data_IF_563528800186
#
_entry.id   IF_563528800186
#
_cell.length_a   1.000
_cell.length_b   1.000
_cell.length_c   1.000
_cell.angle_alpha   90.00
_cell.angle_beta   90.00
_cell.angle_gamma   90.00
#
_symmetry.space_group_name_H-M   'P 1'
#
loop_
_entity.id
_entity.type
_entity.pdbx_description
1 polymer ?
#
# COMPACT_ATOMS: atom_id res chain seq x y z
N UNK A 1 46.29 -65.30 -26.48
CA UNK A 1 44.74 -65.63 -26.52
C UNK A 1 44.14 -64.59 -25.58
N UNK A 2 43.46 -63.53 -26.10
CA UNK A 2 42.94 -62.45 -25.36
C UNK A 2 41.23 -62.73 -25.64
N UNK A 3 40.74 -62.80 -24.65
CA UNK A 3 39.23 -62.62 -24.57
C UNK A 3 38.68 -61.55 -24.24
N UNK A 4 38.22 -60.94 -25.30
CA UNK A 4 37.24 -59.54 -24.91
C UNK A 4 36.07 -60.21 -24.45
N UNK A 5 35.70 -59.77 -23.27
CA UNK A 5 34.51 -59.65 -22.58
C UNK A 5 33.40 -58.43 -22.98
N UNK A 6 31.89 -58.94 -23.60
CA UNK A 6 31.57 -58.39 -24.33
C UNK A 6 30.61 -57.30 -23.83
N UNK A 7 31.09 -55.08 -23.83
CA UNK A 7 30.22 -54.37 -23.58
C UNK A 7 28.51 -54.69 -23.59
N UNK A 8 28.04 -54.54 -22.18
CA UNK A 8 26.25 -54.66 -22.12
C UNK A 8 25.98 -52.79 -22.60
N UNK A 9 25.46 -52.33 -23.68
CA UNK A 9 25.03 -50.91 -24.19
C UNK A 9 23.87 -51.50 -23.11
N UNK A 10 23.54 -50.40 -22.44
CA UNK A 10 22.41 -49.74 -21.74
C UNK A 10 21.11 -49.56 -23.23
N UNK A 11 20.07 -50.33 -22.83
CA UNK A 11 19.12 -49.87 -23.91
C UNK A 11 18.56 -48.29 -23.03
N UNK A 12 18.04 -47.16 -23.67
CA UNK A 12 17.36 -46.38 -23.35
C UNK A 12 15.95 -46.54 -23.17
N UNK A 13 15.47 -46.73 -22.16
CA UNK A 13 14.15 -47.27 -22.06
C UNK A 13 13.59 -45.89 -22.82
N UNK A 14 12.78 -46.09 -23.79
CA UNK A 14 12.16 -45.13 -24.65
C UNK A 14 10.66 -45.05 -24.42
N UNK A 15 10.21 -44.43 -23.59
CA UNK A 15 8.95 -44.02 -23.21
C UNK A 15 8.00 -44.23 -24.08
N UNK A 16 7.39 -45.72 -24.19
CA UNK A 16 6.24 -46.07 -24.87
C UNK A 16 5.26 -44.73 -25.61
N UNK A 17 4.45 -44.61 -26.79
CA UNK A 17 3.48 -43.94 -26.92
C UNK A 17 2.40 -43.58 -26.21
N UNK A 18 2.20 -44.55 -25.38
CA UNK A 18 0.99 -44.54 -24.04
C UNK A 18 1.39 -43.38 -22.76
N UNK A 19 2.86 -43.93 -22.75
CA UNK A 19 3.34 -42.89 -21.75
C UNK A 19 2.89 -41.53 -21.77
N UNK A 20 3.77 -41.59 -23.10
CA UNK A 20 3.36 -40.27 -23.34
C UNK A 20 2.22 -39.70 -24.07
N UNK A 21 1.28 -40.01 -24.41
CA UNK A 21 -0.16 -39.80 -24.26
C UNK A 21 -0.78 -39.40 -22.68
N UNK A 22 -0.66 -40.43 -22.11
CA UNK A 22 -1.27 -39.92 -20.65
C UNK A 22 -0.44 -38.91 -19.99
N UNK A 23 0.59 -38.77 -20.15
CA UNK A 23 1.56 -37.35 -19.94
C UNK A 23 0.87 -36.24 -19.79
N UNK A 24 0.83 -36.28 -21.74
CA UNK A 24 0.36 -34.99 -22.37
C UNK A 24 -1.15 -34.71 -21.92
N UNK A 25 -2.03 -35.61 -21.84
CA UNK A 25 -3.44 -35.48 -21.30
C UNK A 25 -3.08 -35.36 -20.08
N UNK A 26 -2.61 -35.71 -18.59
CA UNK A 26 -2.34 -35.07 -17.44
C UNK A 26 -1.80 -33.67 -17.34
N UNK A 27 -0.99 -33.00 -18.76
CA UNK A 27 0.01 -32.00 -18.15
C UNK A 27 -1.26 -30.65 -18.83
N UNK A 28 -2.36 -31.42 -19.86
CA UNK A 28 -3.43 -30.40 -20.85
C UNK A 28 -4.57 -30.79 -20.00
N UNK A 29 -4.94 -31.29 -19.03
CA UNK A 29 -6.00 -31.47 -17.94
C UNK A 29 -5.74 -30.28 -16.70
N UNK A 30 -4.09 -30.26 -16.46
CA UNK A 30 -3.52 -29.57 -15.32
C UNK A 30 -3.36 -27.94 -16.40
N UNK A 31 -3.03 -27.72 -17.30
CA UNK A 31 -3.54 -26.43 -18.09
C UNK A 31 -4.91 -26.12 -17.69
N UNK A 32 -5.84 -26.93 -18.04
CA UNK A 32 -7.08 -26.73 -17.80
C UNK A 32 -7.63 -26.26 -16.80
N UNK A 33 -7.17 -26.90 -16.12
CA UNK A 33 -7.91 -26.18 -14.07
C UNK A 33 -6.79 -25.29 -13.22
N UNK A 34 -5.82 -25.26 -14.50
CA UNK A 34 -4.65 -23.66 -13.90
C UNK A 34 -5.29 -22.76 -14.41
N UNK A 35 -6.07 -22.48 -15.72
CA UNK A 35 -6.83 -21.38 -16.60
C UNK A 35 -7.96 -21.64 -16.17
N UNK A 36 -8.59 -22.36 -15.73
CA UNK A 36 -10.08 -22.32 -14.79
C UNK A 36 -9.80 -21.53 -13.17
N UNK A 37 -8.30 -21.80 -12.96
CA UNK A 37 -8.24 -21.22 -11.43
C UNK A 37 -8.21 -20.09 -11.20
N UNK A 38 -7.20 -19.61 -12.76
CA UNK A 38 -6.97 -18.56 -12.97
C UNK A 38 -8.00 -17.33 -13.60
N UNK A 39 -9.50 -17.94 -14.36
CA UNK A 39 -9.91 -17.41 -14.75
C UNK A 39 -10.36 -15.63 -14.58
N UNK A 40 -11.61 -15.06 -15.67
CA UNK A 40 -12.07 -14.13 -15.59
C UNK A 40 -11.91 -13.26 -14.65
N UNK A 41 -11.48 -12.09 -14.12
CA UNK A 41 -11.54 -11.27 -12.92
C UNK A 41 -12.47 -10.17 -12.28
N UNK A 42 -13.27 -10.97 -11.81
CA UNK A 42 -14.28 -9.80 -11.47
C UNK A 42 -14.31 -8.38 -10.78
N UNK A 43 -12.81 -8.80 -10.18
CA UNK A 43 -12.15 -7.44 -9.43
C UNK A 43 -11.37 -6.93 -10.10
N UNK A 44 -10.33 -6.26 -9.07
CA UNK A 44 -9.44 -5.07 -9.79
C UNK A 44 -8.63 -6.30 -10.27
N UNK A 45 -8.10 -6.29 -11.76
CA UNK A 45 -6.64 -6.35 -12.15
C UNK A 45 -5.58 -5.61 -11.94
N UNK A 46 -4.06 -6.76 -11.51
CA UNK A 46 -3.06 -5.63 -11.96
C UNK A 46 -2.57 -6.13 -12.98
N UNK A 47 -2.71 -6.69 -14.13
CA UNK A 47 -2.04 -6.58 -15.23
C UNK A 47 -1.75 -5.44 -15.33
N UNK A 48 -2.28 -4.37 -16.35
CA UNK A 48 -2.26 -3.17 -16.42
C UNK A 48 -0.86 -2.27 -15.85
N UNK A 49 -0.88 -2.53 -14.39
CA UNK A 49 -0.36 -1.65 -13.62
C UNK A 49 0.98 -2.35 -13.70
N UNK A 50 1.40 -3.51 -13.66
CA UNK A 50 2.06 -4.86 -13.95
C UNK A 50 2.91 -4.84 -15.10
N UNK A 51 2.36 -4.19 -16.20
CA UNK A 51 3.21 -4.10 -17.82
C UNK A 51 3.75 -2.64 -17.72
N UNK A 52 3.82 -1.88 -16.48
CA UNK A 52 4.68 -1.07 -16.47
C UNK A 52 5.80 -1.49 -15.89
N UNK A 53 5.94 -2.44 -15.29
CA UNK A 53 6.89 -2.78 -14.54
C UNK A 53 8.10 -1.95 -13.84
N UNK A 54 7.19 -1.10 -13.39
CA UNK A 54 7.94 -0.36 -12.07
C UNK A 54 8.07 -1.14 -10.87
N UNK A 55 9.15 -1.29 -10.15
CA UNK A 55 9.58 -2.03 -8.62
C UNK A 55 8.64 -1.34 -7.78
N UNK A 56 8.16 -0.13 -8.10
CA UNK A 56 7.29 0.63 -6.41
C UNK A 56 5.67 0.81 -7.07
N UNK A 57 4.81 0.22 -6.83
CA UNK A 57 3.45 0.86 -7.54
C UNK A 57 2.31 1.03 -5.91
N UNK A 58 1.98 2.17 -6.32
CA UNK A 58 1.11 2.99 -5.62
C UNK A 58 -0.36 2.25 -6.33
N UNK A 59 -1.02 1.79 -5.68
CA UNK A 59 -2.71 1.24 -6.57
C UNK A 59 -3.70 2.01 -5.37
N UNK A 60 -4.13 3.38 -5.92
CA UNK A 60 -5.17 4.10 -5.30
C UNK A 60 -6.71 4.24 -5.73
N UNK A 61 -7.31 3.37 -5.20
CA UNK A 61 -9.20 3.91 -5.74
C UNK A 61 -9.77 3.51 -4.83
N UNK A 62 -11.28 3.50 -5.07
CA UNK A 62 -12.36 2.90 -4.12
C UNK A 62 -12.27 2.20 -3.42
N UNK A 63 -12.74 2.57 -2.17
CA UNK A 63 -13.33 1.36 -1.05
C UNK A 63 -14.33 0.14 -1.62
N UNK A 64 -13.28 -0.99 -1.71
CA UNK A 64 -14.17 -1.91 -2.45
C UNK A 64 -13.61 -2.60 -3.96
N UNK A 65 -13.16 -1.91 -4.59
CA UNK A 65 -12.54 -2.40 -5.86
C UNK A 65 -11.99 -2.93 -5.88
N UNK A 66 -11.78 -3.94 -4.77
CA UNK A 66 -10.75 -5.30 -4.78
C UNK A 66 -9.61 -5.36 -5.24
N UNK A 67 -8.81 -4.19 -5.07
CA UNK A 67 -7.65 -4.37 -4.64
C UNK A 67 -6.50 -5.23 -4.10
N UNK A 68 -6.68 -5.29 -2.67
CA UNK A 68 -6.12 -6.50 -1.89
C UNK A 68 -7.02 -7.76 -2.63
N UNK A 69 -8.06 -7.75 -2.71
CA UNK A 69 -8.37 -9.27 -3.60
C UNK A 69 -7.76 -9.71 -4.61
N UNK A 70 -7.26 -8.39 -5.62
CA UNK A 70 -6.44 -8.66 -6.51
C UNK A 70 -5.30 -9.25 -6.65
N UNK A 71 -4.62 -8.26 -5.72
CA UNK A 71 -3.17 -8.72 -4.89
C UNK A 71 -3.02 -10.21 -4.24
N UNK A 72 -4.05 -10.93 -3.79
CA UNK A 72 -4.16 -12.23 -3.60
C UNK A 72 -3.88 -13.10 -4.73
N UNK A 73 -4.97 -12.74 -5.77
CA UNK A 73 -5.24 -13.42 -6.89
C UNK A 73 -3.99 -13.76 -7.03
N UNK A 74 -3.29 -12.51 -7.52
CA UNK A 74 -1.47 -11.99 -8.32
C UNK A 74 -0.41 -13.30 -7.61
N UNK A 75 -0.70 -13.08 -6.12
CA UNK A 75 0.46 -14.19 -5.82
C UNK A 75 0.11 -15.71 -5.36
N UNK A 76 -1.34 -15.87 -5.64
CA UNK A 76 -1.49 -17.22 -5.55
C UNK A 76 -1.04 -17.96 -7.06
N UNK A 77 -1.72 -16.79 -7.76
CA UNK A 77 -0.81 -17.48 -9.35
C UNK A 77 0.55 -17.28 -9.77
N UNK A 78 1.31 -16.39 -8.97
CA UNK A 78 2.66 -16.81 -8.96
C UNK A 78 2.87 -17.96 -8.31
N UNK A 79 2.44 -18.19 -7.33
CA UNK A 79 2.80 -19.16 -6.49
C UNK A 79 2.71 -20.49 -7.63
N UNK A 80 1.46 -20.64 -7.79
CA UNK A 80 1.04 -21.94 -8.73
C UNK A 80 2.13 -21.73 -9.59
N UNK A 81 2.20 -20.98 -10.83
CA UNK A 81 3.38 -21.12 -11.68
C UNK A 81 4.99 -20.90 -11.96
N UNK A 82 5.03 -20.46 -10.73
CA UNK A 82 7.02 -20.01 -10.56
C UNK A 82 7.07 -20.69 -9.08
N UNK A 83 6.30 -20.63 -8.29
CA UNK A 83 6.87 -20.72 -6.74
C UNK A 83 7.18 -19.92 -6.21
N UNK A 84 6.82 -18.38 -6.49
CA UNK A 84 7.07 -17.39 -6.05
C UNK A 84 6.48 -16.67 -5.21
N UNK A 85 7.13 -16.72 -3.68
CA UNK A 85 6.81 -16.26 -2.56
C UNK A 85 6.50 -14.76 -2.10
N UNK A 86 5.18 -14.38 -1.10
CA UNK A 86 5.34 -13.12 -1.14
C UNK A 86 5.04 -12.49 0.39
N UNK A 87 5.14 -11.34 0.44
CA UNK A 87 5.33 -11.29 1.64
C UNK A 87 4.13 -10.19 1.88
N UNK A 88 3.13 -10.10 2.55
CA UNK A 88 1.79 -9.38 3.12
C UNK A 88 2.20 -8.28 4.12
N UNK A 89 2.79 -7.38 4.30
CA UNK A 89 3.00 -6.08 4.82
C UNK A 89 2.15 -5.29 5.25
N UNK A 90 2.12 -5.34 6.83
CA UNK A 90 0.96 -4.08 7.27
C UNK A 90 1.67 -3.20 8.01
N UNK A 91 1.35 -2.24 8.87
CA UNK A 91 1.89 -0.85 9.98
C UNK A 91 2.27 -1.88 10.59
N UNK A 92 1.44 -2.20 11.54
CA UNK A 92 1.69 -2.67 12.59
C UNK A 92 1.06 -4.23 12.99
N UNK A 93 1.64 -4.93 14.25
CA UNK A 93 1.15 -6.26 14.93
C UNK A 93 -0.45 -6.42 14.87
N UNK A 94 -0.43 -5.56 15.24
CA UNK A 94 -2.21 -5.21 15.65
C UNK A 94 -2.85 -5.19 14.53
N UNK A 95 -2.21 -4.53 13.23
CA UNK A 95 -3.24 -5.01 12.04
C UNK A 95 -3.31 -6.13 11.15
N UNK A 96 -2.75 -6.99 12.10
CA UNK A 96 -2.04 -8.45 11.68
C UNK A 96 -2.79 -9.50 12.31
N UNK A 97 -3.57 -9.11 13.72
CA UNK A 97 -4.17 -9.98 14.53
C UNK A 97 -5.18 -11.41 13.71
N UNK A 98 -5.50 -11.02 12.70
CA UNK A 98 -6.73 -11.90 11.90
C UNK A 98 -6.21 -12.38 10.92
N UNK A 99 -5.14 -12.57 10.72
CA UNK A 99 -4.07 -12.85 9.17
C UNK A 99 -4.61 -14.40 9.24
N UNK A 100 -4.97 -15.42 10.24
CA UNK A 100 -5.04 -16.97 9.86
C UNK A 100 -6.39 -16.78 9.23
N UNK A 101 -8.02 -15.63 8.56
CA UNK A 101 -8.66 -15.84 7.83
C UNK A 101 -8.15 -15.15 6.30
N UNK A 102 -6.98 -14.44 5.95
CA UNK A 102 -6.39 -14.08 5.18
C UNK A 102 -7.06 -14.54 3.84
N UNK A 103 -7.13 -15.84 3.87
CA UNK A 103 -7.39 -16.83 2.54
C UNK A 103 -8.93 -17.34 2.52
N UNK A 104 -9.93 -16.67 3.69
CA UNK A 104 -11.08 -17.05 3.55
C UNK A 104 -11.92 -16.58 2.88
N UNK A 105 -11.62 -15.35 2.16
CA UNK A 105 -12.57 -14.32 0.99
C UNK A 105 -11.84 -15.37 -0.06
N UNK A 106 -11.05 -15.65 -0.78
CA UNK A 106 -10.24 -16.33 -1.65
C UNK A 106 -10.41 -17.63 -1.83
N UNK A 107 -10.31 -18.89 -1.29
CA UNK A 107 -10.00 -20.27 -0.75
C UNK A 107 -10.88 -21.18 -1.96
N UNK A 108 -12.42 -20.90 -2.11
CA UNK A 108 -13.67 -21.04 -2.76
C UNK A 108 -12.94 -20.82 -4.36
N UNK A 109 -12.66 -20.17 -4.76
CA UNK A 109 -11.88 -19.69 -5.77
C UNK A 109 -10.83 -21.44 -6.54
N UNK A 110 -9.92 -21.87 -5.44
CA UNK A 110 -9.03 -22.80 -5.63
C UNK A 110 -9.22 -23.90 -4.82
N UNK A 111 -9.87 -24.26 -5.47
CA UNK A 111 -10.65 -25.86 -4.56
C UNK A 111 -10.00 -27.32 -4.47
N UNK A 112 -8.89 -27.17 -5.88
CA UNK A 112 -7.41 -27.70 -5.30
C UNK A 112 -6.81 -27.26 -4.82
N UNK A 113 -6.15 -26.26 -3.90
CA UNK A 113 -5.58 -26.25 -3.13
C UNK A 113 -6.23 -25.85 -1.49
N UNK A 114 -5.29 -26.20 -0.90
CA UNK A 114 -5.49 -25.94 0.52
C UNK A 114 -4.08 -24.84 1.21
N UNK A 115 -5.35 -23.90 2.13
CA UNK A 115 -4.00 -22.77 2.50
C UNK A 115 -4.33 -23.20 3.63
N UNK A 116 -3.31 -22.31 4.52
CA UNK A 116 -2.91 -22.57 6.07
C UNK A 116 -2.05 -21.14 6.37
N UNK A 117 -2.50 -20.27 7.37
CA UNK A 117 -1.70 -19.88 8.57
C UNK A 117 -0.57 -20.58 9.30
N UNK A 118 0.41 -20.43 9.62
CA UNK A 118 1.16 -21.23 10.59
C UNK A 118 2.46 -20.10 11.11
N UNK A 119 2.15 -19.56 12.63
CA UNK A 119 2.45 -18.37 12.95
C UNK A 119 2.51 -17.24 11.98
N UNK A 120 3.69 -16.70 11.24
CA UNK A 120 3.52 -15.87 10.67
C UNK A 120 4.01 -15.95 9.35
N UNK A 121 3.90 -17.43 8.41
CA UNK A 121 3.54 -17.79 7.57
C UNK A 121 2.25 -18.04 6.93
N UNK A 122 2.11 -17.70 5.43
CA UNK A 122 1.09 -18.64 4.60
C UNK A 122 2.12 -20.01 3.95
N UNK A 123 1.10 -21.09 4.19
CA UNK A 123 1.50 -22.33 3.37
C UNK A 123 0.72 -23.02 2.83
N UNK A 124 1.16 -23.52 1.64
CA UNK A 124 0.35 -24.12 0.36
C UNK A 124 1.16 -25.06 -0.03
N UNK A 125 0.50 -26.20 -0.46
CA UNK A 125 0.87 -27.52 -0.96
C UNK A 125 1.10 -27.18 -2.63
N UNK A 126 2.00 -27.55 -2.88
CA UNK A 126 2.40 -27.57 -4.43
C UNK A 126 1.40 -28.59 -5.06
N UNK A 127 0.66 -27.96 -6.21
CA UNK A 127 -0.51 -28.35 -7.01
C UNK A 127 0.10 -29.61 -7.95
N UNK A 128 0.35 -29.86 -7.95
CA UNK A 128 1.66 -31.33 -8.62
C UNK A 128 2.05 -32.68 -7.66
N UNK A 129 1.73 -32.25 -6.64
CA UNK A 129 1.84 -32.89 -5.46
C UNK A 129 3.34 -33.73 -5.34
N UNK A 130 3.78 -33.62 -6.04
CA UNK A 130 5.34 -34.25 -6.30
C UNK A 130 5.86 -34.59 -5.08
N UNK A 131 6.05 -33.81 -4.11
CA UNK A 131 6.61 -34.51 -2.69
C UNK A 131 6.09 -34.72 -1.85
N UNK A 132 4.44 -35.63 -2.15
CA UNK A 132 3.12 -35.82 -1.35
C UNK A 132 3.74 -37.22 -0.30
N UNK A 133 4.12 -37.11 0.74
CA UNK A 133 4.37 -38.11 1.42
C UNK A 133 3.29 -39.20 1.64
N UNK A 134 3.48 -40.52 1.78
CA UNK A 134 2.76 -41.42 2.40
C UNK A 134 3.35 -41.80 3.85
N UNK A 135 2.28 -41.87 4.93
CA UNK A 135 2.37 -42.77 5.90
C UNK A 135 2.13 -43.91 5.81
N UNK A 136 2.72 -45.03 7.29
CA UNK A 136 2.94 -45.74 7.63
C UNK A 136 1.14 -46.59 7.37
N UNK A 137 0.40 -45.96 6.98
CA UNK A 137 -0.55 -46.22 7.38
C UNK A 137 -1.62 -46.30 5.56
N UNK A 138 -0.38 -46.08 4.74
CA UNK A 138 -1.19 -45.70 3.06
C UNK A 138 -1.81 -44.45 2.94
N UNK A 139 -2.12 -43.37 4.46
CA UNK A 139 -2.69 -42.17 3.68
C UNK A 139 -1.79 -41.36 2.97
N UNK A 140 -1.50 -41.07 1.94
CA UNK A 140 -0.67 -39.67 1.52
C UNK A 140 -1.60 -38.25 1.69
N UNK A 141 -0.50 -37.31 2.58
CA UNK A 141 -0.63 -36.23 2.65
C UNK A 141 -0.03 -35.06 1.80
N UNK A 142 -0.48 -34.23 1.49
CA UNK A 142 0.50 -32.93 1.15
C UNK A 142 1.45 -32.58 2.02
N UNK A 143 2.39 -32.37 1.09
CA UNK A 143 3.79 -31.57 1.77
C UNK A 143 3.85 -30.05 1.91
N UNK A 144 3.78 -29.29 3.07
CA UNK A 144 3.52 -28.02 2.94
C UNK A 144 4.92 -27.43 2.64
N UNK A 145 4.45 -26.14 1.87
CA UNK A 145 5.80 -25.24 1.70
C UNK A 145 5.24 -23.49 1.87
N UNK A 146 6.06 -23.14 2.36
CA UNK A 146 6.01 -21.55 2.80
C UNK A 146 5.43 -20.94 1.26
N UNK A 147 4.89 -20.49 0.75
CA UNK A 147 4.27 -19.42 0.16
C UNK A 147 4.06 -17.81 0.48
N UNK A 148 4.09 -17.59 1.54
CA UNK A 148 4.32 -16.01 2.01
C UNK A 148 4.63 -16.05 3.09
N UNK A 149 4.56 -14.69 3.47
CA UNK A 149 5.28 -14.65 5.06
C UNK A 149 3.94 -12.83 5.52
N UNK A 150 3.85 -13.01 6.88
CA UNK A 150 3.09 -11.72 7.54
C UNK A 150 4.02 -11.08 8.37
N UNK A 151 3.95 -9.71 7.94
CA UNK A 151 5.66 -9.33 8.61
C UNK A 151 4.38 -7.51 8.86
N UNK A 152 4.88 -7.17 9.98
CA UNK A 152 4.63 -6.28 10.61
C UNK A 152 6.05 -5.09 10.17
N UNK A 153 5.54 -3.67 9.70
CA UNK A 153 6.48 -2.92 9.18
C UNK A 153 7.71 -2.10 10.46
N UNK A 154 6.68 -2.00 11.53
CA UNK A 154 6.99 -1.79 12.84
C UNK A 154 7.92 -2.46 13.52
N UNK A 155 8.02 -3.92 12.92
CA UNK A 155 8.77 -4.68 13.46
C UNK A 155 10.18 -5.14 12.51
N UNK A 156 9.84 -4.82 10.86
CA UNK A 156 11.15 -4.63 10.13
C UNK A 156 12.42 -4.71 10.62
N UNK A 157 12.58 -4.04 11.76
CA UNK A 157 13.89 -4.69 12.27
C UNK A 157 14.46 -5.76 12.64
N UNK A 158 13.36 -6.45 13.40
CA UNK A 158 13.73 -7.72 13.61
C UNK A 158 13.85 -9.01 12.54
N UNK A 159 13.88 -8.41 11.40
CA UNK A 159 13.99 -9.50 10.27
C UNK A 159 15.23 -8.94 9.41
N UNK A 160 15.51 -8.18 9.30
CA UNK A 160 17.19 -7.66 8.67
C UNK A 160 17.91 -8.99 8.74
N UNK A 161 18.27 -9.47 8.89
CA UNK A 161 18.96 -11.09 9.08
C UNK A 161 18.42 -11.84 8.66
N UNK A 162 17.45 -11.63 8.12
CA UNK A 162 16.71 -12.89 6.97
C UNK A 162 16.40 -13.04 5.73
N UNK A 163 16.67 -13.71 5.58
CA UNK A 163 16.81 -14.00 3.63
C UNK A 163 15.77 -14.85 3.47
N UNK A 164 14.86 -13.64 2.31
CA UNK A 164 14.17 -14.08 0.93
C UNK A 164 14.14 -14.35 -0.02
N UNK A 165 14.75 -15.45 -0.64
CA UNK A 165 15.34 -15.90 -1.70
C UNK A 165 14.44 -15.96 -3.23
N UNK A 166 13.17 -16.24 -2.42
CA UNK A 166 11.69 -16.60 -3.36
C UNK A 166 10.81 -15.84 -3.71
N UNK A 167 10.90 -14.99 -2.55
CA UNK A 167 10.08 -13.83 -2.67
C UNK A 167 10.17 -12.86 -3.32
N UNK A 168 9.41 -12.42 -4.36
CA UNK A 168 9.22 -11.19 -5.95
C UNK A 168 8.09 -10.37 -5.64
N UNK A 169 7.52 -10.44 -4.95
CA UNK A 169 6.09 -9.52 -4.19
C UNK A 169 5.77 -9.20 -2.92
N UNK A 170 6.26 -7.78 -2.64
CA UNK A 170 5.34 -7.63 -1.42
C UNK A 170 3.89 -6.47 -1.42
N UNK A 171 3.38 -7.49 -1.14
CA UNK A 171 1.68 -6.48 -0.31
C UNK A 171 1.81 -5.74 0.39
N UNK A 172 1.69 -4.05 0.59
CA UNK A 172 1.65 -3.51 1.60
C UNK A 172 0.14 -2.98 1.54
N UNK A 173 -0.61 -3.20 2.27
CA UNK A 173 -2.44 -3.19 2.34
C UNK A 173 -2.47 -1.96 3.48
N UNK A 174 -3.42 -0.95 3.21
CA UNK A 174 -3.66 0.27 3.29
C UNK A 174 -2.27 1.16 4.13
N UNK A 175 -1.69 1.55 2.86
CA UNK A 175 -0.40 2.12 2.92
C UNK A 175 -0.64 3.64 3.92
N UNK A 176 -2.07 3.95 3.16
CA UNK A 176 -2.45 5.39 3.92
C UNK A 176 -3.67 5.15 4.78
N UNK A 177 -3.38 5.43 6.02
CA UNK A 177 -4.17 4.88 7.21
C UNK A 177 -5.28 6.34 7.10
N UNK A 178 -6.49 5.66 7.57
CA UNK A 178 -7.65 6.20 7.75
C UNK A 178 -7.70 7.52 8.61
N UNK A 179 -6.63 6.79 9.98
CA UNK A 179 -6.24 7.80 11.08
C UNK A 179 -5.15 9.05 10.90
N UNK A 180 -4.83 8.69 9.82
CA UNK A 180 -3.25 9.49 9.08
C UNK A 180 -2.42 9.02 10.22
N UNK A 181 -2.50 8.04 10.87
CA UNK A 181 -1.11 7.57 12.30
C UNK A 181 -0.33 6.63 11.62
N UNK A 182 1.05 7.63 11.10
CA UNK A 182 2.56 6.49 10.27
C UNK A 182 3.28 6.67 11.78
N UNK A 183 4.00 5.46 11.53
CA UNK A 183 4.98 5.11 12.18
C UNK A 183 6.22 6.28 12.19
N UNK A 184 7.10 6.50 13.41
CA UNK A 184 8.27 7.34 13.05
C UNK A 184 9.54 7.24 12.09
N UNK A 185 9.48 7.87 11.21
CA UNK A 185 10.84 7.70 10.14
C UNK A 185 9.85 6.34 9.20
N UNK A 186 8.56 5.76 8.85
CA UNK A 186 7.89 4.89 8.26
C UNK A 186 8.52 4.70 6.79
N UNK A 187 8.93 5.50 6.26
CA UNK A 187 9.92 5.92 4.78
C UNK A 187 10.76 5.33 4.36
N UNK A 188 11.93 5.46 5.40
CA UNK A 188 12.87 5.17 5.82
C UNK A 188 12.87 3.48 6.13
N UNK A 189 11.93 3.10 7.14
CA UNK A 189 11.19 1.64 7.19
C UNK A 189 11.68 1.13 6.37
N UNK A 190 10.32 1.68 5.63
CA UNK A 190 10.09 0.62 4.28
C UNK A 190 11.25 0.49 3.31
N UNK A 191 12.16 1.35 2.61
CA UNK A 191 13.38 1.50 1.95
C UNK A 191 14.20 0.31 2.20
N UNK A 192 14.67 0.57 3.86
CA UNK A 192 15.25 -0.54 4.79
C UNK A 192 14.62 -2.03 4.69
N UNK A 193 13.59 -2.25 4.75
CA UNK A 193 13.06 -3.36 4.39
C UNK A 193 12.70 -3.99 3.29
N UNK A 194 12.73 -3.32 2.68
CA UNK A 194 12.59 -3.54 0.46
C UNK A 194 14.20 -3.80 0.24
N UNK A 195 14.73 -3.26 0.92
CA UNK A 195 16.52 -3.31 0.85
C UNK A 195 16.69 -5.09 1.18
N UNK A 196 16.40 -5.18 2.57
CA UNK A 196 16.66 -6.63 3.02
C UNK A 196 16.00 -7.27 2.30
N UNK A 197 14.38 -7.39 1.99
CA UNK A 197 14.02 -8.60 0.80
C UNK A 197 14.31 -8.31 -0.36
N UNK A 198 15.12 -7.55 -0.93
CA UNK A 198 15.34 -7.91 -2.46
C UNK A 198 16.83 -7.60 -2.67
N UNK A 199 18.07 -7.14 -1.64
CA UNK A 199 19.30 -7.09 -1.36
C UNK A 199 19.43 -6.57 -3.06
N UNK A 200 19.37 -5.35 -3.44
CA UNK A 200 19.94 -4.96 -4.42
C UNK A 200 19.91 -5.51 -6.07
N UNK A 201 18.75 -6.47 -5.70
CA UNK A 201 18.78 -7.55 -6.91
C UNK A 201 18.18 -7.21 -8.32
N UNK A 202 16.81 -6.23 -7.74
CA UNK A 202 15.79 -6.36 -8.72
C UNK A 202 14.94 -7.06 -8.86
N UNK A 203 14.46 -7.43 -7.80
CA UNK A 203 14.18 -9.10 -8.36
C UNK A 203 12.50 -9.01 -7.85
N UNK A 204 12.03 -8.42 -6.88
CA UNK A 204 11.17 -7.89 -5.40
C UNK A 204 10.60 -6.41 -6.53
N UNK A 205 9.44 -6.92 -6.57
CA UNK A 205 8.14 -5.34 -6.76
C UNK A 205 7.24 -5.08 -5.23
N UNK A 206 6.75 -4.38 -5.20
CA UNK A 206 6.37 -3.38 -3.98
C UNK A 206 5.00 -3.16 -4.44
N UNK A 207 3.67 -3.78 -4.17
CA UNK A 207 2.39 -3.24 -4.23
C UNK A 207 1.86 -2.99 -2.83
N UNK A 208 1.70 -0.87 -2.73
CA UNK A 208 0.87 -0.32 -1.49
C UNK A 208 -0.52 0.07 -2.35
N UNK A 209 -1.24 -0.89 -2.01
CA UNK A 209 -2.83 -0.40 -1.97
C UNK A 209 -3.11 0.76 -1.01
N UNK A 210 -3.71 1.16 -1.19
CA UNK A 210 -5.09 2.14 -0.26
C UNK A 210 -6.27 2.77 -1.14
N UNK A 211 -7.19 3.21 -0.46
CA UNK A 211 -8.00 4.01 -0.81
C UNK A 211 -7.69 5.30 -0.82
N UNK A 212 -8.32 6.62 -1.65
CA UNK A 212 -8.53 7.71 -1.93
C UNK A 212 -8.11 8.43 -0.39
N UNK A 213 -7.93 8.04 0.50
CA UNK A 213 -7.50 8.75 1.94
C UNK A 213 -6.88 10.44 2.01
N UNK A 214 -5.60 10.49 1.37
CA UNK A 214 -5.20 11.78 1.41
C UNK A 214 -4.04 11.78 0.41
N UNK A 215 -4.09 13.04 -0.49
CA UNK A 215 -2.97 13.49 -1.20
C UNK A 215 -1.51 13.85 0.00
N UNK A 216 -1.82 13.86 1.06
CA UNK A 216 -0.76 14.27 2.22
C UNK A 216 -0.32 13.54 2.98
N UNK A 217 0.52 13.00 2.24
CA UNK A 217 1.23 11.69 3.11
C UNK A 217 2.63 11.81 3.10
N UNK A 218 3.66 10.84 3.61
CA UNK A 218 4.57 11.11 4.24
C UNK A 218 5.27 10.09 3.10
N UNK A 219 5.28 9.48 2.17
CA UNK A 219 5.30 8.69 1.02
C UNK A 219 5.70 9.37 -0.14
N UNK A 220 4.39 10.29 -0.52
CA UNK A 220 4.65 11.26 -1.64
C UNK A 220 5.39 12.42 -1.36
N UNK A 221 5.52 12.85 -0.13
CA UNK A 221 6.31 14.15 0.78
C UNK A 221 7.77 13.59 0.23
N UNK A 222 8.40 12.51 0.52
CA UNK A 222 9.73 12.00 0.66
C UNK A 222 10.17 11.93 -0.95
N UNK A 223 9.02 11.32 -1.50
CA UNK A 223 9.86 10.82 -2.92
C UNK A 223 9.19 11.98 -4.12
N UNK A 224 8.95 13.24 -3.77
CA UNK A 224 8.52 14.34 -4.50
C UNK A 224 7.51 14.39 -5.10
N UNK A 225 6.17 13.52 -4.61
CA UNK A 225 5.31 13.01 -5.66
C UNK A 225 4.13 14.02 -5.76
N UNK A 226 3.54 14.58 -6.81
CA UNK A 226 2.69 15.66 -7.21
C UNK A 226 1.82 14.93 -7.81
N UNK A 227 0.96 14.99 -7.35
CA UNK A 227 -0.61 14.17 -8.16
C UNK A 227 -1.55 15.32 -8.62
N UNK A 228 -1.25 16.28 -8.20
CA UNK A 228 -2.22 17.47 -8.82
C UNK A 228 -2.07 17.03 -10.45
N UNK A 229 -0.79 17.29 -11.21
CA UNK A 229 -1.50 17.13 -12.31
C UNK A 229 -2.27 15.94 -12.77
N UNK A 230 -1.87 14.70 -11.99
CA UNK A 230 -2.04 13.74 -12.50
C UNK A 230 -3.95 13.63 -12.46
N UNK A 231 -4.33 14.33 -11.69
CA UNK A 231 -5.56 14.44 -11.14
C UNK A 231 -6.37 15.17 -11.76
N UNK A 232 -5.57 16.69 -12.42
CA UNK A 232 -6.34 17.73 -13.42
C UNK A 232 -6.15 17.09 -14.56
N UNK A 233 -5.74 16.11 -14.77
CA UNK A 233 -5.56 15.47 -16.53
C UNK A 233 -6.33 14.09 -16.25
N UNK A 234 -6.65 13.93 -15.47
CA UNK A 234 -7.56 12.38 -15.03
C UNK A 234 -6.82 11.62 -15.96
N UNK A 235 -5.32 11.48 -15.78
CA UNK A 235 -4.60 10.22 -16.00
C UNK A 235 -4.45 9.13 -15.02
N UNK A 236 -4.76 8.17 -15.47
CA UNK A 236 -5.11 6.69 -14.24
C UNK A 236 -3.53 6.40 -14.28
N UNK A 237 -2.66 6.33 -15.03
CA UNK A 237 -1.39 5.61 -14.63
C UNK A 237 -0.48 6.47 -15.10
N UNK A 238 0.09 6.99 -14.13
CA UNK A 238 1.56 8.21 -14.25
C UNK A 238 3.08 7.50 -13.60
N UNK A 239 4.10 7.78 -14.34
CA UNK A 239 5.37 7.59 -13.65
C UNK A 239 6.04 8.24 -13.08
N UNK A 240 6.94 7.87 -11.99
CA UNK A 240 7.44 9.24 -10.74
C UNK A 240 8.61 8.21 -10.30
N UNK A 241 9.96 9.31 -10.27
CA UNK A 241 11.25 9.31 -9.91
C UNK A 241 11.79 8.07 -10.49
N UNK A 242 11.79 8.67 -12.14
CA UNK A 242 12.84 8.27 -13.54
C UNK A 242 12.06 6.63 -13.60
N UNK A 243 10.64 6.57 -13.15
CA UNK A 243 10.01 5.34 -13.79
C UNK A 243 10.10 4.28 -12.70
N UNK A 244 10.90 4.17 -11.62
CA UNK A 244 10.79 3.87 -10.66
C UNK A 244 9.76 3.72 -9.24
N UNK A 245 9.01 4.45 -9.47
CA UNK A 245 7.45 4.76 -8.78
C UNK A 245 6.88 4.72 -9.96
N UNK A 246 5.46 3.86 -9.97
CA UNK A 246 4.08 4.11 -10.37
C UNK A 246 3.12 4.60 -9.85
N UNK A 247 2.21 5.40 -10.14
CA UNK A 247 0.71 5.78 -9.26
C UNK A 247 -0.36 5.42 -10.12
N UNK A 248 -1.16 4.66 -9.73
CA UNK A 248 -2.55 4.48 -10.45
C UNK A 248 -3.28 5.15 -9.46
N UNK A 249 -3.91 5.81 -10.16
CA UNK A 249 -5.73 6.29 -9.94
C UNK A 249 -6.46 5.22 -10.05
N UNK A 250 -7.17 4.44 -9.40
CA UNK A 250 -8.00 2.65 -9.99
C UNK A 250 -9.13 3.52 -9.83
N UNK A 251 -9.46 3.88 -11.18
CA UNK A 251 -11.25 4.00 -11.63
C UNK A 251 -11.66 2.87 -12.04
N UNK A 252 -12.60 2.30 -11.89
CA UNK A 252 -12.99 0.83 -12.62
C UNK A 252 -14.73 1.96 -12.60
N UNK A 253 -15.53 2.36 -14.01
CA UNK A 253 -16.75 2.80 -13.40
C UNK A 253 -17.69 1.94 -13.47
N UNK A 254 -17.68 0.11 -13.95
CA UNK A 254 -18.25 -0.80 -13.79
C UNK A 254 -18.47 -0.82 -12.86
N UNK A 255 -17.22 -0.87 -11.64
CA UNK A 255 -17.45 -1.14 -9.99
C UNK A 255 -18.57 0.35 -9.54
N UNK A 256 -18.22 1.14 -9.73
CA UNK A 256 -18.75 2.63 -9.22
C UNK A 256 -20.40 2.46 -9.39
N UNK A 257 -20.95 2.11 -10.47
CA UNK A 257 -21.89 1.88 -11.29
C UNK A 257 -22.66 0.60 -10.65
N UNK A 258 -21.94 -0.28 -10.58
CA UNK A 258 -22.43 -1.31 -9.53
C UNK A 258 -22.65 -1.08 -7.77
N UNK A 259 -21.50 -0.59 -7.51
CA UNK A 259 -22.07 0.19 -5.99
C UNK A 259 -23.65 0.69 -6.20
N UNK A 260 -23.32 2.09 -6.71
CA UNK A 260 -24.29 2.75 -6.59
C UNK A 260 -25.80 2.22 -6.58
N UNK A 261 -26.11 1.04 -7.66
CA UNK A 261 -27.16 0.54 -7.56
C UNK A 261 -27.67 -0.34 -6.55
N UNK A 262 -26.15 -0.79 -5.71
CA UNK A 262 -26.62 -1.70 -4.26
C UNK A 262 -27.19 -0.80 -3.27
N UNK A 263 -28.35 -1.38 -2.43
CA UNK A 263 -28.96 -0.51 -1.28
C UNK A 263 -28.38 0.39 -0.48
N UNK A 264 -27.30 0.07 -0.09
CA UNK A 264 -25.75 0.94 0.58
C UNK A 264 -25.25 2.12 -0.24
N UNK A 265 -25.00 1.61 -1.51
CA UNK A 265 -24.98 3.03 -2.64
C UNK A 265 -25.76 3.99 -2.69
N UNK A 266 -27.07 3.48 -2.79
CA UNK A 266 -28.33 4.25 -3.03
C UNK A 266 -28.57 5.08 -1.40
N UNK A 267 -28.83 4.44 -0.61
CA UNK A 267 -28.54 5.14 0.88
C UNK A 267 -27.47 6.29 1.42
N UNK A 268 -26.45 6.15 0.75
CA UNK A 268 -25.22 6.74 0.92
C UNK A 268 -25.11 7.89 0.02
N UNK A 269 -25.96 8.03 -1.05
CA UNK A 269 -25.87 8.98 -2.43
C UNK A 269 -27.32 9.97 -1.73
N UNK A 270 -28.13 9.64 -1.44
CA UNK A 270 -29.39 10.26 -0.84
C UNK A 270 -29.10 10.73 0.93
N UNK A 271 -28.28 10.32 2.05
CA UNK A 271 -27.67 10.19 3.08
C UNK A 271 -26.63 10.96 3.53
N UNK A 272 -25.58 10.63 2.74
CA UNK A 272 -24.06 10.97 3.06
C UNK A 272 -23.35 11.16 1.68
N UNK A 273 -23.78 12.15 1.25
CA UNK A 273 -22.98 12.58 0.30
C UNK A 273 -21.35 12.43 -0.29
N UNK A 274 -20.82 13.08 0.75
CA UNK A 274 -19.22 12.63 1.07
C UNK A 274 -19.01 11.70 1.70
N UNK A 275 -19.16 10.64 2.13
CA UNK A 275 -18.96 9.22 2.16
C UNK A 275 -19.02 8.61 0.60
N UNK A 276 -20.14 9.03 -0.06
CA UNK A 276 -20.55 8.32 -1.21
C UNK A 276 -19.48 8.43 -2.25
N UNK A 277 -19.07 10.26 -2.27
CA UNK A 277 -18.11 10.35 -3.25
C UNK A 277 -16.37 9.88 -2.90
N UNK A 278 -16.63 9.62 -1.17
CA UNK A 278 -14.98 8.93 -1.53
C UNK A 278 -15.05 7.27 -1.87
N UNK A 279 -16.16 7.15 -1.43
CA UNK A 279 -16.27 5.52 -1.26
C UNK A 279 -16.70 5.08 -2.81
N UNK A 280 -17.54 5.61 -3.72
CA UNK A 280 -17.89 5.41 -4.37
C UNK A 280 -17.18 5.95 -6.23
N UNK A 281 -16.89 7.32 -6.08
CA UNK A 281 -16.12 8.24 -7.16
C UNK A 281 -14.69 8.60 -6.64
N UNK A 282 -14.10 7.43 -5.41
CA UNK A 282 -13.05 7.87 -6.00
C UNK A 282 -12.24 9.10 -5.42
N UNK A 283 -13.19 9.79 -4.73
CA UNK A 283 -12.61 11.46 -4.63
C UNK A 283 -11.79 11.09 -3.62
N UNK A 284 -10.81 11.80 -3.29
CA UNK A 284 -9.75 12.16 -1.81
C UNK A 284 -10.29 13.06 -1.16
N UNK A 285 -10.56 12.04 -0.05
CA UNK A 285 -11.20 12.94 1.43
C UNK A 285 -10.85 14.39 1.67
N UNK A 286 -9.55 14.55 1.11
CA UNK A 286 -9.00 15.69 1.26
C UNK A 286 -9.04 16.72 0.66
N UNK A 287 -10.14 16.54 -0.40
CA UNK A 287 -10.62 17.22 -2.04
C UNK A 287 -9.88 18.46 -1.61
N UNK A 288 -9.67 19.09 -2.94
CA UNK A 288 -9.40 19.94 -3.33
C UNK A 288 -9.54 21.72 -2.84
N UNK A 289 -10.49 21.55 -1.80
CA UNK A 289 -11.37 22.43 -1.04
C UNK A 289 -10.03 22.73 0.29
N UNK A 290 -9.16 22.24 0.02
CA UNK A 290 -8.07 22.67 1.02
C UNK A 290 -6.93 22.95 0.72
N UNK A 291 -7.12 23.09 -0.58
CA UNK A 291 -5.78 23.99 -1.39
C UNK A 291 -6.50 25.21 -2.01
N UNK A 292 -5.21 25.91 -1.96
CA UNK A 292 -5.74 27.45 -2.29
C UNK A 292 -4.74 28.06 -3.16
N UNK A 293 -5.03 29.08 -4.44
CA UNK A 293 -3.60 29.09 -4.88
C UNK A 293 -3.67 30.82 -4.80
N UNK A 294 -4.79 31.43 -4.90
CA UNK A 294 -5.00 32.83 -4.33
C UNK A 294 -5.07 33.08 -3.09
N UNK A 295 -4.55 34.32 -1.81
CA UNK A 295 -4.47 34.24 -0.78
C UNK A 295 -4.37 35.81 -0.33
N UNK A 296 -4.44 36.27 -1.75
CA UNK A 296 -3.80 37.61 -1.70
C UNK A 296 -3.69 38.91 -0.67
N UNK A 297 -5.41 38.34 -0.63
CA UNK A 297 -5.97 39.60 0.43
C UNK A 297 -5.72 38.54 1.92
N UNK A 298 -5.39 37.83 2.83
CA UNK A 298 -4.82 37.02 3.68
C UNK A 298 -3.81 37.78 4.75
N UNK A 299 -3.83 38.28 5.98
CA UNK A 299 -3.24 38.58 6.62
C UNK A 299 -2.13 37.93 7.49
N UNK A 300 -0.81 38.31 7.09
CA UNK A 300 0.11 37.29 8.36
C UNK A 300 0.27 37.12 9.44
N UNK A 301 0.12 36.33 9.90
CA UNK A 301 0.01 35.25 11.60
C UNK A 301 1.09 35.35 12.06
N UNK A 302 1.70 34.37 11.68
CA UNK A 302 3.30 33.78 12.62
C UNK A 302 3.91 32.80 11.46
N UNK A 303 5.09 32.62 11.56
CA UNK A 303 6.05 31.76 11.12
C UNK A 303 6.44 30.57 11.89
N UNK A 304 6.24 29.40 11.54
CA UNK A 304 6.31 28.30 12.35
C UNK A 304 7.94 27.41 11.44
N UNK A 305 9.19 27.44 12.29
CA UNK A 305 10.25 26.95 11.76
C UNK A 305 10.25 25.38 12.58
N UNK A 306 10.81 24.50 11.47
CA UNK A 306 10.96 23.41 12.19
C UNK A 306 12.38 22.81 11.68
N UNK A 307 12.94 21.77 12.22
CA UNK A 307 13.87 21.31 11.84
C UNK A 307 13.66 19.95 10.64
N UNK A 308 13.01 19.67 10.40
CA UNK A 308 12.52 18.23 9.71
C UNK A 308 12.08 18.84 8.36
N UNK A 309 11.18 20.22 8.07
CA UNK A 309 10.03 20.63 6.87
C UNK A 309 10.56 22.10 6.92
N UNK A 310 11.74 22.77 7.70
CA UNK A 310 11.97 23.96 7.05
C UNK A 310 10.90 24.69 7.48
N UNK A 311 10.75 26.03 7.13
CA UNK A 311 9.61 26.83 7.66
C UNK A 311 8.17 26.71 6.68
N UNK A 312 7.11 27.38 7.33
CA UNK A 312 5.58 27.45 6.94
C UNK A 312 5.07 29.34 7.60
N UNK A 313 4.72 29.92 6.77
CA UNK A 313 4.19 30.60 6.85
C UNK A 313 2.51 30.70 7.34
N UNK A 314 1.88 30.99 8.12
CA UNK A 314 0.67 31.00 8.66
C UNK A 314 -0.16 32.17 8.23
N UNK A 315 -1.00 32.20 7.57
CA UNK A 315 -2.23 33.81 7.09
C UNK A 315 -3.66 33.87 7.58
N UNK A 316 -4.26 34.44 7.83
CA UNK A 316 -6.00 34.03 7.77
C UNK A 316 -6.44 35.14 7.06
N UNK A 317 -7.65 34.80 6.79
CA UNK A 317 -8.74 35.20 5.95
C UNK A 317 -9.99 34.50 6.33
N UNK A 318 -10.99 35.88 6.17
CA UNK A 318 -12.55 35.59 6.04
C UNK A 318 -12.72 34.74 4.63
N UNK A 319 -14.03 33.58 5.45
CA UNK A 319 -14.39 32.86 4.10
C UNK A 319 -15.45 33.74 4.01
N UNK A 320 -16.38 33.36 2.57
CA UNK A 320 -17.43 34.04 2.50
C UNK A 320 -18.84 33.95 2.79
N UNK A 321 -18.25 32.91 4.06
CA UNK A 321 -18.93 32.60 5.60
C UNK A 321 -19.34 33.32 6.61
N UNK A 322 -17.96 33.93 6.55
CA UNK A 322 -17.18 34.89 7.67
C UNK A 322 -16.64 34.00 8.75
N UNK A 323 -16.13 33.01 8.37
CA UNK A 323 -15.20 32.13 8.64
C UNK A 323 -13.71 32.15 8.67
N UNK A 324 -13.27 31.98 9.61
CA UNK A 324 -11.40 32.37 9.96
C UNK A 324 -10.90 31.00 9.19
N UNK A 325 -10.53 30.97 7.92
CA UNK A 325 -9.35 30.09 7.77
C UNK A 325 -8.05 30.59 7.96
N UNK A 326 -7.49 29.33 8.32
CA UNK A 326 -5.68 29.71 8.26
C UNK A 326 -4.77 28.97 6.94
N UNK A 327 -4.23 30.05 6.31
CA UNK A 327 -3.64 29.30 4.90
C UNK A 327 -2.20 29.32 5.71
N UNK A 328 -1.44 27.84 4.73
CA UNK A 328 -0.04 27.67 5.16
C UNK A 328 0.27 27.08 4.12
N UNK A 329 1.86 28.18 3.66
CA UNK A 329 2.52 28.64 2.81
C UNK A 329 3.71 28.61 2.89
N UNK A 330 4.37 28.48 2.12
CA UNK A 330 6.26 28.77 1.95
C UNK A 330 6.61 29.80 1.51
N UNK A 331 6.03 30.93 0.98
CA UNK A 331 5.72 32.38 0.61
C UNK A 331 6.72 33.15 1.54
N UNK A 332 7.28 33.92 2.20
CA UNK A 332 8.33 34.82 3.15
C UNK A 332 7.93 36.05 2.85
N UNK A 333 7.09 35.97 3.91
CA UNK A 333 6.33 37.47 4.73
C UNK A 333 7.22 39.13 4.46
N UNK A 334 6.96 40.01 4.37
CA UNK A 334 8.36 40.85 4.71
C UNK A 334 8.70 41.28 6.44
N UNK A 335 7.90 40.67 7.25
CA UNK A 335 8.61 40.68 8.78
C UNK A 335 8.17 39.49 8.92
N UNK A 336 8.85 38.69 9.43
CA UNK A 336 8.49 37.26 10.69
C UNK A 336 8.19 37.40 11.91
N UNK A 337 7.35 36.64 13.01
CA UNK A 337 7.16 36.21 13.75
C UNK A 337 7.79 35.28 13.88
N UNK A 338 9.08 34.80 14.28
CA UNK A 338 8.80 32.67 14.21
C UNK A 338 8.46 32.65 15.53
N UNK A 339 8.23 31.29 15.32
CA UNK A 339 7.57 30.31 16.55
C UNK A 339 8.51 28.83 15.84
N UNK A 340 8.60 28.04 16.86
CA UNK A 340 9.21 26.65 17.27
C UNK A 340 8.18 25.79 18.25
N UNK A 341 8.27 24.24 17.67
CA UNK A 341 8.12 23.24 18.41
C UNK A 341 8.96 22.78 19.21
N UNK A 342 10.49 22.88 18.49
CA UNK A 342 11.38 22.19 18.60
C UNK A 342 12.44 23.33 19.45
N UNK A 343 12.71 22.84 20.35
CA UNK A 343 13.92 23.45 21.67
C UNK A 343 15.19 23.71 20.90
N UNK A 344 15.35 23.32 20.15
CA UNK A 344 16.95 23.09 19.53
C UNK A 344 16.65 24.22 18.39
N UNK A 345 15.61 24.97 18.03
CA UNK A 345 15.36 26.05 16.95
C UNK A 345 15.27 27.56 18.23
N UNK A 346 14.68 27.34 19.33
CA UNK A 346 14.46 28.33 20.42
C UNK A 346 15.95 29.31 20.54
N UNK A 347 15.36 30.39 19.81
CA UNK A 347 16.48 32.06 20.26
C UNK A 347 15.91 32.92 20.45
N UNK A 348 16.71 33.85 20.36
CA UNK A 348 16.27 35.32 20.71
C UNK A 348 15.17 35.82 19.76
N UNK A 349 15.46 35.43 18.35
CA UNK A 349 13.86 36.30 17.23
C UNK A 349 13.20 34.72 17.09
N UNK A 350 13.21 33.48 17.96
CA UNK A 350 12.22 31.93 17.64
C UNK A 350 11.56 31.88 18.76
N UNK A 351 10.32 32.09 19.06
CA UNK A 351 9.91 31.88 20.57
C UNK A 351 9.63 30.35 20.61
N UNK A 352 9.63 29.11 21.76
CA UNK A 352 8.88 27.95 22.10
C UNK A 352 7.47 28.31 22.12
N UNK A 353 7.01 27.67 21.42
CA UNK A 353 5.38 27.45 21.55
C UNK A 353 5.19 26.20 21.90
N UNK A 354 4.40 26.36 23.14
CA UNK A 354 3.84 25.04 23.71
C UNK A 354 2.30 24.83 23.21
N UNK A 355 1.53 23.65 23.24
CA UNK A 355 0.42 22.84 22.78
C UNK A 355 -1.15 24.01 23.89
N UNK A 356 -0.73 24.18 24.54
CA UNK A 356 -1.55 25.35 25.68
C UNK A 356 -1.50 26.69 25.20
N UNK A 357 -0.79 26.78 24.08
CA UNK A 357 -0.61 28.54 23.65
C UNK A 357 -2.10 28.36 22.41
N UNK A 358 -2.08 29.67 22.55
CA UNK A 358 -3.52 30.38 22.14
C UNK A 358 -3.36 30.47 21.02
N UNK A 359 -2.57 30.54 20.33
CA UNK A 359 -2.18 30.41 18.52
C UNK A 359 -1.69 28.62 18.22
N UNK A 360 -1.38 28.15 19.15
CA UNK A 360 -1.49 26.37 19.10
C UNK A 360 -2.73 26.17 18.77
N UNK A 361 -3.80 26.17 19.83
CA UNK A 361 -4.96 25.82 19.95
C UNK A 361 -5.87 26.28 18.74
N UNK A 362 -5.73 27.40 18.31
CA UNK A 362 -6.64 27.98 17.11
C UNK A 362 -6.21 27.01 15.89
N UNK A 363 -4.56 26.94 15.61
CA UNK A 363 -4.60 25.97 14.56
C UNK A 363 -4.94 24.30 14.97
N UNK A 364 -4.76 23.84 15.75
CA UNK A 364 -5.31 22.82 15.95
C UNK A 364 -6.82 22.64 15.97
N UNK A 365 -7.71 23.66 16.52
CA UNK A 365 -9.45 23.39 16.38
C UNK A 365 -9.43 24.39 14.62
N UNK A 366 -8.55 24.74 13.53
CA UNK A 366 -9.17 24.79 12.96
C UNK A 366 -8.67 23.62 11.93
N UNK A 367 -8.07 23.26 12.27
CA UNK A 367 -7.71 21.48 11.48
C UNK A 367 -8.45 21.15 11.81
N UNK A 368 -9.23 20.36 13.06
CA UNK A 368 -10.51 19.83 12.73
C UNK A 368 -11.34 19.67 12.49
N UNK A 369 -11.95 21.23 12.67
CA UNK A 369 -13.12 21.48 11.72
C UNK A 369 -13.21 21.86 10.24
N UNK A 370 -11.50 21.41 9.51
CA UNK A 370 -11.48 21.37 8.31
C UNK A 370 -11.37 23.08 7.78
N UNK A 371 -11.10 24.10 8.62
CA UNK A 371 -10.30 25.57 8.36
C UNK A 371 -9.04 25.79 7.91
N UNK A 372 -8.19 24.80 7.60
CA UNK A 372 -6.99 25.19 6.85
C UNK A 372 -6.98 25.34 5.49
N UNK A 373 -6.15 25.84 5.31
CA UNK A 373 -6.05 26.20 3.79
C UNK A 373 -4.43 25.65 2.78
N UNK A 374 -4.11 25.09 2.34
CA UNK A 374 -2.86 24.99 2.10
C UNK A 374 -2.59 25.41 0.12
N UNK A 375 -1.39 26.14 0.64
CA UNK A 375 -1.15 26.37 -1.48
C UNK A 375 -0.86 25.25 -2.03
N UNK A 376 -0.12 23.70 -1.26
CA UNK A 376 0.56 23.25 -2.23
C UNK A 376 -0.03 21.36 -1.42
N UNK A 377 -0.30 20.49 -1.93
CA UNK A 377 -0.34 19.24 -1.67
C UNK A 377 1.16 18.78 -0.62
N UNK A 378 2.29 19.06 -0.78
CA UNK A 378 3.11 18.74 -0.54
C UNK A 378 3.26 19.32 1.10
N UNK A 379 3.04 20.61 1.00
CA UNK A 379 2.73 21.59 2.11
C UNK A 379 1.94 21.54 3.27
N UNK A 380 0.75 20.78 2.88
CA UNK A 380 -0.57 19.48 3.35
C UNK A 380 0.37 18.81 4.22
N UNK A 381 0.90 17.73 3.50
CA UNK A 381 1.38 17.09 3.58
C UNK A 381 2.63 17.09 4.88
N UNK A 382 3.42 18.05 4.98
CA UNK A 382 4.53 18.22 5.72
C UNK A 382 3.75 18.50 7.02
N UNK A 383 2.82 19.99 6.85
CA UNK A 383 1.73 20.29 8.38
C UNK A 383 1.47 19.35 8.45
N UNK A 384 0.79 18.54 8.16
CA UNK A 384 -0.13 17.73 8.61
C UNK A 384 0.56 16.28 9.72
N UNK A 385 2.07 16.15 9.19
CA UNK A 385 2.73 15.74 9.96
C UNK A 385 3.03 16.30 11.66
N UNK A 386 3.41 17.14 11.33
CA UNK A 386 3.54 18.37 12.47
C UNK A 386 2.52 18.11 13.77
N UNK A 387 1.14 18.20 13.12
CA UNK A 387 -0.41 18.61 13.57
C UNK A 387 0.16 17.49 14.45
N UNK A 388 -0.12 16.29 13.69
CA UNK A 388 -0.28 14.67 14.32
C UNK A 388 0.69 14.62 15.41
N UNK A 389 2.13 14.94 15.21
CA UNK A 389 2.71 15.15 16.27
C UNK A 389 2.36 15.74 17.70
N UNK A 390 2.05 16.76 17.43
CA UNK A 390 1.26 17.42 18.43
C UNK A 390 -0.27 17.09 19.15
N UNK A 391 -0.88 15.99 18.35
CA UNK A 391 -2.14 15.72 18.92
C UNK A 391 -1.87 14.40 19.93
N UNK A 392 -0.50 13.36 19.36
CA UNK A 392 -0.49 12.05 19.64
C UNK A 392 0.24 12.05 21.50
N UNK A 393 1.27 13.75 21.72
CA UNK A 393 1.62 13.70 22.99
C UNK A 393 0.20 13.74 24.11
N UNK A 394 -1.19 13.86 23.41
CA UNK A 394 -1.72 13.67 24.19
C UNK A 394 -2.12 12.31 25.12
N UNK A 395 -2.05 11.39 24.81
CA UNK A 395 -2.41 9.76 24.49
C UNK A 395 -1.05 9.50 25.82
N UNK A 396 -0.06 9.82 26.08
CA UNK A 396 0.62 9.36 27.46
C UNK A 396 0.89 10.42 28.43
N UNK A 397 -0.25 9.97 29.27
CA UNK A 397 -0.89 10.07 31.00
C UNK A 397 -1.92 9.64 30.85
N UNK A 398 -2.89 8.00 31.25
CA UNK A 398 -3.11 7.93 32.19
C UNK A 398 -2.56 6.13 32.70
#
# INVERSE_FOLDING_TARGET
MCGTAPVRRRTSDAMTDRQISTGLSLLYGKMDIMEKLLGEWDYYDYGRVLSYHAPWMFVIGARGLGKTYGAKKLVIGDWIKKRWQFIYLRRTAEEQKNKGTWFADIAEQYPELEFRVSGNQAECPWLDDRDATTDKHGKTRPTWHIMGYFIALSQAGQVKSVAYPKVRTIIFDEIFPDNMRYLGGEVTALEEFYNTVDRWNDRVRIIMCSNAVTLANPYFSAFNINLKPQLDNHTQYQRYCNGFIMVELADYGGFSAKVATSKFGQFLREYDENYANYAINNDFRDNANTLISDFSNAGYVFTLRTTEYGIFNIYQQLSDTDEVLYIITKKQPKITRDFTFDYRLVNNDCIMLKRSDDVTQKILSAYRVGRLRFETPQIKAEFSMILGGLLQQSGIRK
#
